data_IF_846764988624
#
_entry.id   IF_846764988624
#
_cell.length_a   1.000
_cell.length_b   1.000
_cell.length_c   1.000
_cell.angle_alpha   90.00
_cell.angle_beta   90.00
_cell.angle_gamma   90.00
#
_symmetry.space_group_name_H-M   'P 1'
#
loop_
_entity.id
_entity.type
_entity.pdbx_description
1 polymer ?
#
# COMPACT_ATOMS: atom_id res chain seq x y z
N UNK A 1 1.61 -13.89 -18.08
CA UNK A 1 0.54 -14.25 -17.01
C UNK A 1 0.50 -13.22 -16.49
N UNK A 2 -0.56 -12.75 -15.50
CA UNK A 2 -0.56 -11.77 -14.71
C UNK A 2 0.29 -12.03 -13.70
N UNK A 3 0.18 -10.82 -13.27
CA UNK A 3 1.52 -10.17 -12.12
C UNK A 3 0.82 -8.95 -10.93
N UNK A 4 -0.14 -9.48 -9.45
CA UNK A 4 -0.43 -8.52 -9.12
C UNK A 4 0.80 -7.69 -8.16
N UNK A 5 0.93 -6.71 -8.23
CA UNK A 5 1.96 -5.77 -6.98
C UNK A 5 0.82 -4.84 -6.24
N UNK A 6 1.32 -5.42 -5.35
CA UNK A 6 0.15 -4.82 -3.91
C UNK A 6 1.53 -3.51 -3.44
N UNK A 7 0.77 -2.36 -2.95
CA UNK A 7 1.13 -0.98 -2.14
C UNK A 7 0.52 -0.71 -1.23
N UNK A 8 0.69 -0.43 -0.42
CA UNK A 8 0.34 0.73 1.14
C UNK A 8 0.88 1.84 1.27
N UNK A 9 -0.24 2.66 1.44
CA UNK A 9 0.72 4.36 1.69
C UNK A 9 -0.73 5.19 2.20
N UNK A 10 0.08 6.28 2.81
CA UNK A 10 -0.95 7.76 3.03
C UNK A 10 -1.75 8.50 2.09
N UNK A 11 -0.84 8.23 0.94
CA UNK A 11 -1.24 9.53 -0.27
C UNK A 11 -1.68 10.52 0.12
N UNK A 12 -1.74 11.58 1.23
CA UNK A 12 -1.98 12.67 1.67
C UNK A 12 -1.37 13.57 0.65
N UNK A 13 -2.06 14.55 0.09
CA UNK A 13 -1.48 15.35 -0.93
C UNK A 13 -0.29 14.41 -1.72
N UNK A 14 -0.96 13.94 -2.88
CA UNK A 14 -0.17 13.17 -4.17
C UNK A 14 0.57 13.98 -4.75
N UNK A 15 2.22 13.87 -4.78
CA UNK A 15 2.94 15.01 -5.23
C UNK A 15 3.93 13.75 -6.32
N UNK A 16 4.80 14.31 -6.83
CA UNK A 16 5.65 13.86 -7.64
C UNK A 16 7.08 12.44 -7.06
N UNK A 17 6.53 12.19 -5.94
CA UNK A 17 7.33 11.16 -4.84
C UNK A 17 6.38 9.78 -5.27
N UNK A 18 5.18 10.41 -5.08
CA UNK A 18 4.08 9.38 -5.03
C UNK A 18 4.38 8.53 -6.36
N UNK A 19 3.98 9.10 -7.46
CA UNK A 19 3.53 8.81 -8.71
C UNK A 19 4.86 8.34 -9.03
N UNK A 20 6.40 8.57 -8.65
CA UNK A 20 7.98 7.86 -8.72
C UNK A 20 7.59 6.52 -8.11
N UNK A 21 7.03 6.60 -7.06
CA UNK A 21 7.20 5.27 -6.39
C UNK A 21 6.00 4.45 -7.19
N UNK A 22 4.95 4.51 -7.12
CA UNK A 22 3.72 4.15 -7.95
C UNK A 22 4.03 3.34 -9.45
N UNK A 23 4.90 4.43 -10.16
CA UNK A 23 5.60 4.23 -11.51
C UNK A 23 6.19 2.72 -11.18
N UNK A 24 7.17 3.38 -10.33
CA UNK A 24 8.17 2.21 -10.01
C UNK A 24 8.19 0.75 -9.61
N UNK A 25 6.68 0.51 -8.80
CA UNK A 25 5.91 -0.38 -7.93
C UNK A 25 5.28 -0.90 -9.41
N UNK A 26 4.94 -0.15 -10.37
CA UNK A 26 3.76 -0.78 -11.63
C UNK A 26 4.96 -1.36 -12.33
N UNK A 27 5.78 -0.85 -12.97
CA UNK A 27 7.35 -1.49 -13.10
C UNK A 27 7.39 -3.22 -13.06
N UNK A 28 7.27 -3.66 -11.85
CA UNK A 28 7.17 -5.07 -10.59
C UNK A 28 6.50 -5.83 -11.49
N UNK A 29 5.49 -5.52 -12.33
CA UNK A 29 3.90 -6.93 -12.37
C UNK A 29 3.29 -6.14 -13.45
N UNK A 30 2.49 -6.75 -14.20
CA UNK A 30 1.20 -6.52 -14.66
C UNK A 30 -0.33 -5.06 -14.20
N UNK A 31 -0.58 -5.37 -12.72
CA UNK A 31 -1.63 -4.76 -12.21
C UNK A 31 -1.07 -4.49 -11.06
N UNK A 32 -1.23 -3.29 -10.70
CA UNK A 32 -0.64 -2.64 -9.76
C UNK A 32 -2.29 -2.23 -8.96
N UNK A 33 -1.89 -2.56 -7.44
CA UNK A 33 -3.20 -2.44 -6.58
C UNK A 33 -3.00 -1.20 -5.27
N UNK A 34 -3.18 -0.37 -5.19
CA UNK A 34 -2.95 0.14 -3.58
C UNK A 34 -3.72 0.50 -2.87
N UNK A 35 -3.48 -0.26 -1.34
CA UNK A 35 -3.89 0.37 -0.20
C UNK A 35 -3.72 1.47 0.29
N UNK A 36 -4.89 2.46 0.09
CA UNK A 36 -4.90 3.58 0.97
C UNK A 36 -4.91 3.47 2.63
N UNK A 37 -4.30 3.87 3.53
CA UNK A 37 -4.32 4.08 4.93
C UNK A 37 -5.70 4.67 5.01
N UNK A 38 -6.32 4.04 6.49
CA UNK A 38 -7.56 4.38 6.79
C UNK A 38 -7.37 5.66 8.06
N UNK A 39 -8.28 7.13 7.90
CA UNK A 39 -8.11 8.09 8.94
C UNK A 39 -7.26 8.02 10.28
N UNK A 40 -8.13 7.08 10.70
CA UNK A 40 -8.21 6.36 12.22
C UNK A 40 -6.95 5.85 12.04
N UNK A 41 -6.81 5.08 11.56
CA UNK A 41 -5.51 4.28 11.47
C UNK A 41 -4.10 5.38 11.46
N UNK A 42 -4.32 6.33 10.18
CA UNK A 42 -2.72 7.15 10.53
C UNK A 42 -3.19 8.71 11.82
N UNK A 43 -4.85 8.69 12.20
CA UNK A 43 -4.32 9.32 13.07
C UNK A 43 -3.37 8.45 14.61
N UNK A 44 -3.93 6.93 14.61
CA UNK A 44 -3.08 6.20 16.13
C UNK A 44 -1.73 6.29 15.18
N UNK A 45 -1.42 6.28 14.51
CA UNK A 45 -0.12 5.72 14.16
C UNK A 45 0.70 7.69 14.13
N UNK A 46 0.56 8.11 13.21
CA UNK A 46 0.97 9.75 13.17
C UNK A 46 0.36 10.87 14.16
N UNK A 47 -0.12 10.37 14.79
CA UNK A 47 -0.41 11.34 16.48
C UNK A 47 -1.30 12.40 15.77
N UNK A 48 -2.17 12.41 14.12
CA UNK A 48 -2.73 13.63 13.54
C UNK A 48 -3.19 12.91 12.48
N UNK A 49 -4.32 13.84 12.31
CA UNK A 49 -5.29 13.24 11.36
C UNK A 49 -4.87 13.60 9.58
N UNK A 50 -4.82 12.91 8.45
CA UNK A 50 -4.16 13.37 7.50
C UNK A 50 -5.03 14.68 6.81
N UNK A 51 -4.47 15.54 5.66
CA UNK A 51 -5.10 16.79 5.21
C UNK A 51 -6.90 16.13 4.48
N UNK A 52 -6.40 15.17 3.58
CA UNK A 52 -7.66 14.65 3.21
C UNK A 52 -8.18 13.53 3.41
N UNK A 53 -10.14 13.65 3.77
CA UNK A 53 -9.90 12.35 4.17
C UNK A 53 -9.57 11.37 3.55
N UNK A 54 -10.01 9.65 3.49
CA UNK A 54 -9.34 9.08 3.18
C UNK A 54 -10.08 8.60 1.54
N UNK A 55 -11.46 8.87 1.80
CA UNK A 55 -11.86 8.64 0.48
C UNK A 55 -11.49 9.86 -0.50
N UNK A 56 -11.33 10.85 -0.52
CA UNK A 56 -10.88 11.60 -1.38
C UNK A 56 -9.32 11.03 -1.67
N UNK A 57 -8.59 10.67 -1.11
CA UNK A 57 -7.08 10.07 -1.46
C UNK A 57 -7.45 9.23 -1.73
N UNK A 58 -8.45 7.88 -1.59
CA UNK A 58 -8.86 6.82 -2.51
C UNK A 58 -8.81 6.95 -4.13
N UNK A 59 -9.96 8.39 -4.22
CA UNK A 59 -10.54 8.75 -5.87
C UNK A 59 -9.33 9.54 -6.02
N UNK A 60 -8.22 9.97 -5.67
CA UNK A 60 -7.60 10.65 -6.47
C UNK A 60 -5.89 9.79 -6.75
N UNK A 61 -5.71 8.62 -5.77
CA UNK A 61 -5.26 7.76 -6.61
C UNK A 61 -5.80 6.74 -7.58
N UNK A 62 -7.10 6.06 -7.19
CA UNK A 62 -7.94 5.57 -8.35
C UNK A 62 -7.48 6.07 -10.19
N UNK A 63 -7.89 7.38 -9.71
CA UNK A 63 -7.54 8.41 -10.70
C UNK A 63 -6.71 8.33 -11.78
N UNK A 64 -5.17 7.50 -11.26
CA UNK A 64 -3.97 7.73 -11.98
C UNK A 64 -3.45 7.14 -12.70
N UNK A 65 -3.71 6.81 -14.09
CA UNK A 65 -3.55 5.99 -14.95
C UNK A 65 -2.75 5.18 -14.89
N UNK A 66 -1.36 4.70 -13.79
CA UNK A 66 -0.68 4.01 -13.33
C UNK A 66 -1.23 2.97 -12.44
N UNK A 67 -2.40 3.30 -11.65
CA UNK A 67 -2.85 2.28 -10.68
C UNK A 67 -4.48 1.49 -11.28
N UNK A 68 -4.21 0.21 -11.47
CA UNK A 68 -5.72 -0.79 -12.00
C UNK A 68 -6.30 -0.80 -10.86
N UNK A 69 -6.33 -0.62 -9.67
CA UNK A 69 -7.39 -1.14 -8.07
C UNK A 69 -6.60 -0.12 -6.86
N UNK A 70 -7.48 0.69 -6.62
CA UNK A 70 -7.35 0.84 -5.17
C UNK A 70 -8.66 0.77 -4.17
N UNK A 71 -7.84 -0.05 -2.85
CA UNK A 71 -8.87 0.24 -2.38
C UNK A 71 -8.50 1.05 -0.68
N UNK A 72 -9.39 0.80 0.37
CA UNK A 72 -8.94 1.78 1.70
C UNK A 72 -8.34 0.10 2.41
N UNK A 73 -7.33 0.18 3.01
CA UNK A 73 -6.90 -0.96 3.52
C UNK A 73 -7.44 -1.02 5.23
N UNK A 74 -7.29 -2.31 5.57
CA UNK A 74 -8.01 -2.80 7.15
C UNK A 74 -7.92 -1.43 8.03
N UNK A 75 -8.91 -1.27 8.67
CA UNK A 75 -8.82 0.04 10.00
C UNK A 75 -7.39 -0.83 10.63
N UNK A 76 -7.46 -1.78 11.19
CA UNK A 76 -6.11 -1.87 12.05
C UNK A 76 -5.11 -2.58 11.34
N UNK A 77 -3.79 -2.63 11.85
CA UNK A 77 -2.39 -2.77 11.06
C UNK A 77 -2.20 -4.19 11.78
N UNK A 78 -2.80 -5.60 11.20
CA UNK A 78 -2.77 -6.41 11.96
C UNK A 78 -3.49 -7.57 11.39
N UNK A 79 -4.50 -7.32 10.22
CA UNK A 79 -5.67 -8.18 9.71
C UNK A 79 -4.88 -8.51 8.13
N UNK A 80 -4.38 -7.50 7.64
CA UNK A 80 -4.08 -7.71 6.04
C UNK A 80 -5.24 -8.03 5.47
N UNK A 81 -5.99 -8.56 5.78
CA UNK A 81 -7.27 -8.58 4.69
C UNK A 81 -7.36 -8.99 3.00
N UNK A 82 -6.80 -7.22 3.15
CA UNK A 82 -6.55 -6.96 1.41
C UNK A 82 -5.06 -7.67 0.90
N UNK A 83 -4.73 -8.40 1.74
CA UNK A 83 -3.28 -9.21 1.03
C UNK A 83 -4.03 -10.39 0.50
N UNK A 84 -4.80 -11.01 1.52
CA UNK A 84 -6.00 -12.24 0.74
C UNK A 84 -7.15 -12.27 0.11
N UNK A 85 -7.59 -10.92 -0.15
CA UNK A 85 -8.48 -10.78 -1.02
C UNK A 85 -8.05 -10.78 -2.36
N UNK A 86 -6.15 -9.82 -2.37
CA UNK A 86 -5.85 -9.84 -3.31
C UNK A 86 -5.12 -10.43 -4.58
N UNK A 87 -4.37 -11.40 -3.29
CA UNK A 87 -3.42 -12.04 -3.41
C UNK A 87 -2.47 -12.11 -4.42
N UNK A 88 -1.53 -11.08 -3.63
CA UNK A 88 -0.48 -10.40 -4.55
C UNK A 88 0.63 -11.28 -4.53
N UNK A 89 1.70 -11.46 -5.91
CA UNK A 89 2.38 -11.95 -6.57
C UNK A 89 3.91 -11.10 -5.79
N UNK A 90 3.55 -9.76 -5.23
CA UNK A 90 4.98 -9.15 -4.72
C UNK A 90 4.13 -7.93 -4.16
N UNK A 91 4.73 -7.39 -2.45
CA UNK A 91 4.70 -6.23 -2.22
C UNK A 91 5.85 -5.18 -2.13
N UNK A 92 5.47 -4.21 -2.40
CA UNK A 92 6.54 -2.87 -2.88
C UNK A 92 5.99 -2.36 -1.79
N UNK A 93 7.35 -2.06 -0.83
CA UNK A 93 7.59 -1.49 0.05
C UNK A 93 7.51 0.29 -0.01
N UNK A 94 7.34 1.18 0.39
CA UNK A 94 7.99 2.65 0.45
C UNK A 94 9.62 2.43 0.81
N UNK A 95 10.83 3.36 0.82
CA UNK A 95 11.69 3.32 1.27
C UNK A 95 12.19 3.51 3.01
N UNK A 96 10.70 4.04 3.78
CA UNK A 96 10.70 4.85 5.15
C UNK A 96 9.97 3.73 5.80
N UNK A 97 9.02 2.50 5.63
CA UNK A 97 7.92 1.62 5.40
C UNK A 97 8.73 0.38 6.27
N UNK A 98 9.49 0.52 7.43
CA UNK A 98 9.64 -0.38 8.52
C UNK A 98 8.58 -0.78 9.30
N UNK A 99 7.78 -0.65 9.57
CA UNK A 99 7.00 -0.99 11.03
C UNK A 99 6.06 -1.81 9.92
N UNK A 100 5.47 -1.12 8.64
CA UNK A 100 4.42 -2.20 8.05
C UNK A 100 5.48 -3.01 7.42
N UNK A 101 6.62 -3.23 7.22
CA UNK A 101 6.97 -4.65 6.92
C UNK A 101 7.60 -5.41 8.51
N UNK A 102 7.77 -5.09 9.25
CA UNK A 102 7.62 -5.95 10.85
C UNK A 102 6.06 -6.47 10.70
N UNK A 103 5.38 -5.93 10.33
CA UNK A 103 3.89 -5.89 10.77
C UNK A 103 3.50 -7.74 9.75
N UNK A 104 4.11 -7.02 8.42
CA UNK A 104 3.81 -8.02 7.36
C UNK A 104 4.20 -9.32 7.84
N UNK A 105 5.85 -8.95 8.06
CA UNK A 105 6.20 -10.59 8.38
C UNK A 105 5.51 -10.99 9.42
N UNK A 106 5.84 -10.63 10.96
CA UNK A 106 5.09 -10.77 11.71
C UNK A 106 3.75 -11.84 11.34
N UNK A 107 2.64 -11.20 10.54
CA UNK A 107 1.40 -11.35 9.56
C UNK A 107 1.39 -12.95 9.31
N UNK A 108 2.42 -13.04 8.31
CA UNK A 108 2.77 -14.09 7.81
C UNK A 108 3.11 -15.27 8.71
N UNK A 109 4.19 -14.87 9.21
CA UNK A 109 4.66 -15.85 10.25
C UNK A 109 3.79 -16.90 10.69
N UNK A 110 2.04 -15.57 11.36
CA UNK A 110 1.06 -16.26 12.37
C UNK A 110 0.28 -16.86 11.08
N UNK A 111 -0.18 -16.78 10.05
CA UNK A 111 -0.92 -17.20 9.76
C UNK A 111 -0.85 -18.55 7.93
N UNK A 112 0.74 -18.22 7.97
CA UNK A 112 1.22 -19.07 7.25
C UNK A 112 1.19 -18.87 5.50
N UNK A 113 1.00 -17.39 5.30
CA UNK A 113 0.66 -16.85 4.35
C UNK A 113 2.46 -16.29 4.18
N UNK A 114 2.60 -16.63 2.65
CA UNK A 114 4.04 -15.87 1.79
C UNK A 114 3.85 -15.47 0.85
N UNK A 115 4.27 -13.81 1.15
CA UNK A 115 4.22 -12.98 -0.15
C UNK A 115 5.84 -12.23 -0.22
N UNK A 116 5.95 -12.77 -1.20
CA UNK A 116 7.47 -11.79 -1.22
C UNK A 116 7.31 -10.45 -1.38
N UNK A 117 8.37 -9.68 -0.67
CA UNK A 117 8.25 -7.95 -0.63
C UNK A 117 9.61 -7.32 -1.28
N UNK A 118 9.70 -6.37 -1.76
CA UNK A 118 10.52 -5.61 -2.14
C UNK A 118 10.60 -4.23 -1.50
N UNK A 119 11.50 -3.27 -1.36
CA UNK A 119 11.95 -2.08 -0.88
C UNK A 119 12.01 -0.89 -2.12
N UNK A 120 11.17 -0.47 -2.58
CA UNK A 120 11.67 0.66 -3.51
C UNK A 120 12.75 1.05 -3.21
N UNK A 121 13.75 1.72 -3.93
CA UNK A 121 14.67 2.98 -3.76
C UNK A 121 14.63 4.07 -3.85
N UNK A 122 15.02 4.84 -2.79
CA UNK A 122 14.88 6.82 -2.59
C UNK A 122 15.16 6.95 -3.82
N UNK A 123 14.65 8.37 -4.12
CA UNK A 123 14.84 9.41 -4.92
C UNK A 123 15.37 9.98 -4.65
#
# INVERSE_FOLDING_TARGET
MEKRVLVFGTFDGIHTGHEFFLRSAKARGTKLIVGVARDAYVASFKGRKPTFPEQKRLEKIQALSTVDHAQLCDPEISTFTIVEEIAPDLIVLGHDQHELEQALIAWMGNTGHYVPMMRAKKV
#
